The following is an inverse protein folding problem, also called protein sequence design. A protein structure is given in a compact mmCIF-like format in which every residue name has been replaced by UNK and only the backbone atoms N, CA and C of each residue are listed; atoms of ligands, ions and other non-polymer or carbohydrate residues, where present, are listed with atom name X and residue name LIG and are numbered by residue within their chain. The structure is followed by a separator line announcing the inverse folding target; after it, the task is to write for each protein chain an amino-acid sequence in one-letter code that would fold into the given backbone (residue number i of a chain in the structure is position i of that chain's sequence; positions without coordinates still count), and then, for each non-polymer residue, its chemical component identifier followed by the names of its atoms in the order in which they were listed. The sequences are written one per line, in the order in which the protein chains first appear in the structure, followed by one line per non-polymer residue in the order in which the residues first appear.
data_IF_864974399387
#
_entry.id   IF_864974399387
#
_cell.length_a   1.000
_cell.length_b   1.000
_cell.length_c   1.000
_cell.angle_alpha   90.00
_cell.angle_beta   90.00
_cell.angle_gamma   90.00
#
_symmetry.space_group_name_H-M   'P 1'
#
loop_
_entity.id
_entity.type
_entity.pdbx_description
1 polymer ?
#
# COMPACT_ATOMS: atom_id res chain seq x y z
N UNK A 1 -2.85 -16.38 -7.15
CA UNK A 1 -2.99 -15.97 -5.78
C UNK A 1 -3.59 -14.66 -5.44
N UNK A 2 -3.80 -14.13 -4.49
CA UNK A 2 -4.11 -12.84 -4.93
C UNK A 2 -3.59 -11.65 -4.72
N UNK A 3 -3.57 -10.45 -5.09
CA UNK A 3 -2.27 -9.50 -5.65
C UNK A 3 -2.73 -8.51 -4.74
N UNK A 4 -1.07 -7.80 -4.29
CA UNK A 4 -1.15 -6.55 -3.77
C UNK A 4 -0.21 -5.42 -4.51
N UNK A 5 -0.94 -4.22 -4.53
CA UNK A 5 -0.13 -3.27 -5.31
C UNK A 5 0.31 -1.62 -3.98
N UNK A 6 1.06 -1.00 -4.57
CA UNK A 6 1.69 0.12 -3.58
C UNK A 6 1.57 0.76 -4.72
N UNK A 7 0.52 2.00 -4.68
CA UNK A 7 1.22 2.97 -5.58
C UNK A 7 1.68 3.77 -4.76
N UNK A 8 3.26 4.86 -5.59
CA UNK A 8 3.62 6.26 -5.01
C UNK A 8 2.47 7.14 -5.52
N UNK A 9 2.04 7.90 -4.80
CA UNK A 9 1.16 9.08 -5.26
C UNK A 9 1.90 10.59 -5.03
N UNK A 10 1.70 11.60 -5.69
CA UNK A 10 1.99 12.61 -5.96
C UNK A 10 1.26 13.84 -5.98
N UNK A 11 0.19 13.52 -4.90
CA UNK A 11 -1.07 13.83 -4.59
C UNK A 11 -0.80 15.43 -4.29
N UNK A 12 -2.03 16.25 -3.33
CA UNK A 12 -1.73 17.97 -2.72
C UNK A 12 -0.45 17.40 -1.45
N UNK A 13 0.05 16.20 -0.85
CA UNK A 13 1.46 15.66 -0.02
C UNK A 13 1.40 14.21 -0.35
N UNK A 14 2.67 13.87 -0.59
CA UNK A 14 3.32 12.62 -1.29
C UNK A 14 2.70 11.34 -0.29
N UNK A 15 2.35 10.46 -1.08
CA UNK A 15 1.83 9.65 -0.10
C UNK A 15 1.83 8.08 -0.62
N UNK A 16 1.60 7.05 -0.05
CA UNK A 16 1.97 5.60 -0.90
C UNK A 16 0.24 5.16 -0.78
N UNK A 17 -0.16 4.39 -1.39
CA UNK A 17 -1.50 4.09 -1.58
C UNK A 17 -0.85 2.55 -1.69
N UNK A 18 -1.62 1.87 -0.49
CA UNK A 18 -1.34 0.52 -0.08
C UNK A 18 -2.67 -0.35 -0.02
N UNK A 19 -2.95 -1.65 -1.07
CA UNK A 19 -3.84 -2.02 -1.85
C UNK A 19 -3.68 -3.54 -1.63
N UNK A 20 -4.94 -4.39 -1.43
CA UNK A 20 -4.90 -5.89 -1.22
C UNK A 20 -6.31 -5.77 -1.94
N UNK A 21 -6.29 -7.03 -2.76
CA UNK A 21 -7.24 -7.66 -3.80
C UNK A 21 -8.32 -8.30 -2.63
N UNK A 22 -9.28 -8.31 -2.67
CA UNK A 22 -9.86 -8.74 -1.57
C UNK A 22 -11.69 -8.61 -1.94
N UNK A 23 -12.40 -9.80 -1.85
CA UNK A 23 -13.87 -10.12 -2.40
C UNK A 23 -13.67 -9.15 -4.04
N UNK A 24 -13.08 -9.36 -5.09
CA UNK A 24 -12.96 -8.67 -5.86
C UNK A 24 -12.84 -7.47 -6.31
N UNK A 25 -12.25 -6.48 -5.09
CA UNK A 25 -12.07 -5.60 -5.15
C UNK A 25 -10.53 -4.64 -4.83
N UNK A 26 -9.81 -4.06 -4.67
CA UNK A 26 -8.81 -3.14 -4.37
C UNK A 26 -9.27 -2.67 -2.66
N UNK A 27 -9.15 -3.48 -1.96
CA UNK A 27 -9.23 -2.95 -0.43
C UNK A 27 -8.42 -1.95 -0.27
N UNK A 28 -8.21 -0.50 0.29
CA UNK A 28 -7.11 0.74 -0.33
C UNK A 28 -7.17 1.36 1.07
N UNK A 29 -5.69 2.02 1.33
CA UNK A 29 -5.29 2.50 2.45
C UNK A 29 -4.23 3.54 2.17
N UNK A 30 -4.18 4.70 2.33
CA UNK A 30 -3.29 5.70 2.50
C UNK A 30 -2.15 5.87 2.99
N UNK A 31 -1.16 5.68 3.18
CA UNK A 31 -0.24 4.90 3.64
C UNK A 31 0.43 7.13 4.15
N UNK A 32 0.69 8.14 4.36
CA UNK A 32 1.50 8.74 4.70
C UNK A 32 2.79 9.04 4.62
N UNK A 33 3.53 8.09 4.79
CA UNK A 33 5.02 7.96 5.03
C UNK A 33 5.30 6.72 4.80
N UNK A 34 4.72 6.65 3.87
CA UNK A 34 4.72 4.40 3.16
C UNK A 34 4.80 3.63 4.27
N UNK A 35 4.99 2.64 3.26
CA UNK A 35 5.57 1.40 4.25
C UNK A 35 6.78 0.92 4.83
N UNK A 36 7.20 0.69 6.34
CA UNK A 36 8.67 0.66 6.54
C UNK A 36 9.04 -1.11 7.15
N UNK A 37 10.18 -1.35 6.80
CA UNK A 37 11.20 -2.60 6.52
C UNK A 37 11.37 -2.63 8.66
N UNK A 38 10.94 -1.68 9.38
CA UNK A 38 11.69 -1.48 10.66
C UNK A 38 10.45 -2.35 11.36
N UNK A 39 10.30 -3.62 12.14
CA UNK A 39 9.23 -3.75 12.83
C UNK A 39 8.73 -3.08 13.97
N UNK A 40 9.65 -2.30 14.58
CA UNK A 40 8.94 -0.97 15.42
C UNK A 40 7.95 0.04 14.89
N UNK A 41 9.04 0.45 13.78
CA UNK A 41 7.52 2.06 13.56
C UNK A 41 6.22 1.05 13.00
N UNK A 42 4.98 2.21 13.48
CA UNK A 42 4.13 1.70 13.11
C UNK A 42 3.12 2.74 12.22
N UNK A 43 3.13 2.51 10.81
CA UNK A 43 2.87 3.43 10.06
C UNK A 43 1.27 3.66 9.81
N UNK A 44 0.64 4.84 10.23
CA UNK A 44 -0.52 5.05 9.92
C UNK A 44 -1.17 5.35 8.54
N UNK A 45 -2.51 3.79 8.38
CA UNK A 45 -2.86 3.85 7.06
C UNK A 45 -4.35 4.08 7.41
N UNK A 46 -4.71 5.29 6.55
CA UNK A 46 -5.94 5.56 6.51
C UNK A 46 -6.90 4.99 5.20
N UNK A 47 -8.02 4.25 5.94
CA UNK A 47 -8.59 3.56 5.04
C UNK A 47 -9.62 4.73 4.05
N UNK A 48 -9.41 4.20 2.52
CA UNK A 48 -10.28 5.49 1.34
C UNK A 48 -10.58 3.82 0.95
N UNK A 49 -11.43 4.62 -0.19
CA UNK A 49 -12.51 4.02 -0.93
C UNK A 49 -11.78 2.88 -1.86
N UNK A 50 -12.97 1.94 -2.09
CA UNK A 50 -12.46 0.50 -2.54
C UNK A 50 -11.93 0.85 -4.18
N UNK A 51 -11.33 0.07 -4.94
CA UNK A 51 -10.67 0.47 -6.20
C UNK A 51 -10.84 -0.58 -6.83
N UNK A 52 -11.58 -0.79 -8.44
CA UNK A 52 -11.52 -1.71 -9.18
C UNK A 52 -10.02 -2.43 -9.74
N UNK A 53 -10.22 -3.94 -9.92
CA UNK A 53 -8.52 -4.24 -9.51
C UNK A 53 -7.74 -3.91 -11.18
N UNK A 54 -8.42 -3.56 -12.00
CA UNK A 54 -7.85 -2.26 -13.22
C UNK A 54 -7.08 -1.51 -13.16
N UNK A 55 -7.36 -0.99 -12.33
CA UNK A 55 -6.63 0.47 -11.27
C UNK A 55 -5.74 0.13 -10.66
N UNK A 56 -5.25 -1.16 -10.62
CA UNK A 56 -3.98 -1.85 -9.94
C UNK A 56 -2.92 -1.87 -10.97
N UNK A 57 -2.86 -1.66 -11.95
CA UNK A 57 -1.66 -1.52 -13.03
C UNK A 57 -1.89 0.23 -13.75
N UNK A 58 -2.31 1.12 -12.42
CA UNK A 58 -2.26 2.67 -13.67
C UNK A 58 -0.95 3.22 -13.00
N UNK A 59 -0.22 3.85 -14.27
CA UNK A 59 0.34 4.69 -13.65
C UNK A 59 -0.13 5.86 -14.62
N UNK A 60 0.19 7.17 -14.36
CA UNK A 60 0.13 8.42 -14.94
C UNK A 60 -0.36 9.49 -14.10
N UNK A 61 -0.92 10.44 -14.62
CA UNK A 61 -0.98 11.83 -13.87
C UNK A 61 -2.78 11.70 -14.10
N UNK A 62 -3.56 12.13 -13.02
CA UNK A 62 -4.94 12.22 -12.80
C UNK A 62 -4.94 13.84 -12.37
N UNK A 63 -6.11 14.26 -13.25
CA UNK A 63 -5.87 15.70 -13.76
C UNK A 63 -6.37 16.74 -12.43
N UNK A 64 -6.53 17.57 -12.52
CA UNK A 64 -7.00 18.91 -11.42
C UNK A 64 -8.01 18.52 -11.31
N UNK A 65 -8.67 18.92 -10.36
CA UNK A 65 -9.98 18.71 -9.84
C UNK A 65 -10.58 17.74 -9.74
N UNK A 66 -9.83 16.79 -9.88
CA UNK A 66 -10.66 15.24 -9.70
C UNK A 66 -10.08 14.53 -8.32
N UNK A 67 -10.76 13.80 -7.73
CA UNK A 67 -10.57 12.88 -6.61
C UNK A 67 -9.31 12.44 -6.67
N UNK A 68 -8.05 12.30 -5.95
CA UNK A 68 -6.51 12.03 -6.37
C UNK A 68 -5.78 12.57 -7.33
N UNK A 69 -6.02 14.02 -7.74
CA UNK A 69 -5.16 14.57 -8.59
C UNK A 69 -4.35 14.54 -8.60
N UNK A 70 -2.76 14.38 -9.29
CA UNK A 70 -1.69 14.24 -8.83
C UNK A 70 -0.99 13.01 -10.03
N UNK A 71 0.43 12.96 -9.63
CA UNK A 71 1.38 11.60 -10.52
C UNK A 71 1.08 10.41 -9.61
N UNK A 72 0.48 9.59 -10.20
CA UNK A 72 0.27 8.03 -9.89
C UNK A 72 1.83 7.57 -10.51
N UNK A 73 2.34 6.91 -9.58
CA UNK A 73 3.02 5.06 -10.29
C UNK A 73 2.99 3.98 -9.56
N UNK A 74 3.25 2.26 -10.12
CA UNK A 74 3.25 1.10 -9.53
C UNK A 74 4.30 1.30 -8.42
N UNK A 75 4.40 1.49 -7.50
CA UNK A 75 5.62 1.56 -6.51
C UNK A 75 6.17 0.07 -6.19
N UNK A 76 5.51 -0.68 -5.93
CA UNK A 76 5.24 -2.07 -5.64
C UNK A 76 4.13 -3.22 -6.25
N UNK A 77 4.38 -4.45 -6.33
CA UNK A 77 3.29 -5.30 -6.70
C UNK A 77 3.79 -6.90 -6.59
N UNK A 78 3.04 -7.53 -6.40
CA UNK A 78 2.83 -8.77 -6.56
C UNK A 78 2.16 -9.59 -5.72
N UNK A 79 1.96 -10.71 -5.36
CA UNK A 79 0.92 -11.96 -4.73
C UNK A 79 1.26 -11.60 -3.01
N UNK A 80 -0.24 -11.51 -2.45
CA UNK A 80 0.20 -12.40 -0.76
C UNK A 80 -0.60 -13.13 -0.70
N UNK A 81 -0.26 -13.81 0.90
CA UNK A 81 -0.95 -14.85 1.02
C UNK A 81 -1.96 -14.54 2.76
N UNK A 82 -2.77 -14.98 3.24
CA UNK A 82 -2.84 -15.01 4.49
C UNK A 82 -1.85 -15.60 5.26
N UNK A 83 -1.91 -15.34 6.62
CA UNK A 83 -1.06 -15.59 7.49
C UNK A 83 -2.26 -16.29 8.67
N UNK A 84 -3.33 -16.16 8.38
CA UNK A 84 -4.31 -16.65 9.60
C UNK A 84 -4.86 -17.98 8.99
N UNK A 85 -4.95 -18.95 9.24
CA UNK A 85 -5.54 -20.41 9.22
C UNK A 85 -7.31 -20.29 9.49
N UNK A 86 -7.75 -19.48 10.50
CA UNK A 86 -8.95 -19.85 10.82
C UNK A 86 -9.81 -18.87 9.95
N UNK A 87 -9.42 -17.58 9.18
CA UNK A 87 -10.02 -16.74 9.02
C UNK A 87 -9.12 -16.21 7.59
N UNK A 88 -10.39 -15.99 6.37
CA UNK A 88 -10.22 -15.18 5.07
C UNK A 88 -9.70 -14.06 5.61
N UNK A 89 -8.86 -13.13 4.89
CA UNK A 89 -8.47 -11.86 5.02
C UNK A 89 -9.66 -10.73 5.12
N UNK A 90 -10.70 -10.88 4.23
CA UNK A 90 -12.03 -10.35 4.57
C UNK A 90 -12.44 -10.22 5.58
N UNK A 91 -12.66 -11.47 6.56
CA UNK A 91 -13.20 -11.68 7.85
C UNK A 91 -11.94 -11.00 8.77
N UNK A 92 -10.76 -10.93 8.64
CA UNK A 92 -9.64 -10.62 9.52
C UNK A 92 -9.64 -8.83 9.76
N UNK A 93 -9.95 -8.54 8.31
CA UNK A 93 -10.26 -6.39 8.09
C UNK A 93 -11.63 -6.66 8.60
N UNK A 94 -12.89 -7.36 8.86
CA UNK A 94 -13.56 -7.11 9.29
C UNK A 94 -13.69 -6.98 11.09
N UNK A 95 -12.89 -7.69 10.86
CA UNK A 95 -12.41 -8.04 13.05
C UNK A 95 -11.57 -6.95 13.19
N UNK A 96 -10.94 -6.05 12.58
CA UNK A 96 -9.92 -5.10 12.76
C UNK A 96 -7.98 -5.43 12.69
N UNK A 97 -8.02 -6.87 12.48
CA UNK A 97 -6.63 -6.93 12.71
C UNK A 97 -6.23 -8.42 11.32
N UNK A 98 -5.81 -7.64 10.58
CA UNK A 98 -5.24 -8.95 9.38
C UNK A 98 -4.06 -8.67 9.61
N UNK A 99 -3.47 -10.07 8.99
CA UNK A 99 -2.03 -10.80 9.07
C UNK A 99 -2.09 -11.32 7.59
N UNK A 100 -0.92 -10.75 7.04
CA UNK A 100 -0.29 -11.52 5.41
C UNK A 100 1.12 -11.53 5.35
N UNK A 101 1.65 -12.39 4.43
CA UNK A 101 2.72 -12.25 3.78
C UNK A 101 2.71 -11.91 2.59
N UNK A 102 3.41 -10.57 2.43
CA UNK A 102 3.65 -10.31 0.56
C UNK A 102 4.87 -10.97 -0.41
N UNK A 103 4.79 -10.92 -1.27
CA UNK A 103 5.73 -11.39 -1.85
C UNK A 103 5.78 -10.64 -3.45
N UNK A 104 6.46 -9.33 -2.94
CA UNK A 104 6.64 -7.84 -3.79
C UNK A 104 7.66 -8.13 -4.78
N UNK A 105 8.29 -7.23 -5.30
CA UNK A 105 9.63 -6.78 -5.85
C UNK A 105 9.80 -6.21 -4.54
N UNK A 106 9.16 -5.48 -4.01
CA UNK A 106 10.57 -4.28 -2.91
C UNK A 106 9.98 -4.95 -1.87
N UNK A 107 9.13 -5.45 -1.07
CA UNK A 107 8.52 -5.39 0.13
C UNK A 107 8.24 -7.26 -0.21
N UNK A 108 8.98 -8.29 1.32
CA UNK A 108 8.86 -9.18 1.14
C UNK A 108 8.58 -9.59 2.64
N UNK A 109 7.63 -10.55 3.11
CA UNK A 109 7.68 -11.00 4.51
C UNK A 109 6.02 -10.76 4.82
N UNK A 110 6.60 -11.10 6.30
CA UNK A 110 4.65 -10.67 6.86
C UNK A 110 4.77 -9.10 7.11
N UNK A 111 3.21 -9.04 7.35
CA UNK A 111 3.04 -8.01 7.48
C UNK A 111 1.53 -7.85 8.54
N UNK A 112 0.80 -6.83 9.04
CA UNK A 112 -0.06 -6.98 9.85
C UNK A 112 -1.02 -5.21 9.73
N UNK A 113 -2.15 -4.94 10.05
CA UNK A 113 -3.12 -4.21 9.40
C UNK A 113 -3.82 -4.20 10.84
N UNK A 114 -4.04 -3.27 11.38
CA UNK A 114 -4.25 -3.30 12.70
C UNK A 114 -5.36 -2.27 12.90
N UNK A 115 -6.75 -2.13 13.23
CA UNK A 115 -7.55 -0.89 13.17
C UNK A 115 -7.13 -0.73 14.56
N UNK A 116 -7.74 1.34 14.89
CA UNK A 116 -7.06 1.60 15.52
C UNK A 116 -8.24 1.91 16.29
N UNK A 117 -8.99 2.13 17.96
CA UNK A 117 -10.02 2.45 18.30
C UNK A 117 -9.91 3.59 18.23
N UNK A 118 -11.26 4.78 18.13
CA UNK A 118 -11.11 5.64 17.91
C UNK A 118 -12.33 6.64 17.03
N UNK A 119 -12.58 7.79 17.29
CA UNK A 119 -13.82 8.57 16.81
C UNK A 119 -12.65 9.12 15.96
N UNK A 120 -13.28 9.07 13.92
CA UNK A 120 -12.95 10.00 12.79
C UNK A 120 -14.18 9.43 11.67
N UNK A 121 -14.30 10.49 10.44
CA UNK A 121 -14.96 9.94 9.78
C UNK A 121 -14.35 8.47 9.06
N UNK A 122 -13.64 8.36 9.08
CA UNK A 122 -12.49 7.25 7.60
C UNK A 122 -11.67 6.60 9.10
N UNK A 123 -11.82 5.36 9.15
CA UNK A 123 -11.28 4.54 9.92
C UNK A 123 -9.51 4.12 9.94
N UNK A 124 -9.04 4.49 10.74
CA UNK A 124 -7.95 4.54 11.11
C UNK A 124 -6.97 3.31 10.82
N UNK A 125 -5.96 2.99 10.82
CA UNK A 125 -5.27 1.68 10.70
C UNK A 125 -3.48 1.83 10.75
N UNK A 126 -3.00 0.46 11.76
CA UNK A 126 -1.69 0.96 11.59
C UNK A 126 -1.20 -0.42 10.60
N UNK A 127 -0.27 0.03 9.79
CA UNK A 127 0.57 -1.00 9.17
C UNK A 127 2.04 -1.05 9.82
N UNK A 128 1.89 -2.58 9.60
CA UNK A 128 3.21 -3.15 10.65
C UNK A 128 4.23 -3.78 10.31
N UNK A 129 5.05 -3.85 10.14
CA UNK A 129 6.21 -4.78 9.48
C UNK A 129 6.46 -6.23 10.65
N UNK A 130 6.30 -7.27 10.25
CA UNK A 130 6.55 -8.58 11.05
C UNK A 130 7.75 -8.86 11.56
N UNK A 131 7.96 -8.94 12.18
CA UNK A 131 9.91 -10.10 13.07
C UNK A 131 9.50 -11.44 12.10
N UNK A 132 10.44 -10.83 11.30
CA UNK A 132 10.83 -12.10 10.47
C UNK A 132 11.75 -11.83 10.31
N UNK A 133 12.21 -12.87 8.50
CA UNK A 133 13.42 -12.83 8.49
C UNK A 133 13.80 -11.55 6.75
N UNK A 134 12.03 -10.75 6.89
CA UNK A 134 11.77 -10.04 5.49
C UNK A 134 12.37 -8.11 6.23
N UNK A 135 12.52 -7.98 7.75
CA UNK A 135 12.16 -7.39 8.47
C UNK A 135 13.78 -6.59 8.69
N UNK A 136 14.27 -5.81 8.24
CA UNK A 136 15.19 -4.59 8.05
C UNK A 136 14.84 -3.16 8.50
N UNK A 137 15.77 -2.61 9.94
CA UNK A 137 15.52 -1.40 10.13
C UNK A 137 16.06 -0.38 9.27
N UNK A 138 17.70 -1.16 8.62
CA UNK A 138 18.48 -0.11 8.19
C UNK A 138 17.63 -0.04 6.51
N UNK A 139 16.77 -0.34 5.90
CA UNK A 139 16.68 -0.54 4.70
C UNK A 139 15.18 0.23 4.46
N UNK A 140 15.76 1.02 3.51
CA UNK A 140 14.70 2.16 3.40
C UNK A 140 14.24 2.12 2.12
N UNK A 141 13.38 1.40 1.67
CA UNK A 141 12.74 0.91 0.10
C UNK A 141 12.33 2.05 -0.23
N UNK A 142 11.99 3.05 0.69
CA UNK A 142 10.71 4.45 -0.14
C UNK A 142 11.66 5.48 -0.40
N UNK A 143 12.47 5.48 -0.10
CA UNK A 143 13.67 6.14 -0.38
C UNK A 143 14.74 5.86 -1.56
N UNK A 144 14.72 4.21 -1.05
CA UNK A 144 16.18 3.92 -1.79
C UNK A 144 16.16 3.44 -3.27
N UNK A 145 14.51 2.87 -3.33
CA UNK A 145 14.44 2.07 -4.98
C UNK A 145 12.59 2.55 -4.54
N UNK A 146 12.92 4.53 -5.50
CA UNK A 146 11.91 5.12 -5.30
C UNK A 146 11.07 5.26 -7.04
N UNK A 147 11.14 4.22 -7.79
CA UNK A 147 11.34 3.68 -8.96
C UNK A 147 9.54 3.33 -9.27
N UNK A 148 9.15 3.20 -10.47
CA UNK A 148 8.07 2.21 -10.54
C UNK A 148 8.55 1.00 -10.91
N UNK A 149 7.75 -0.36 -10.26
CA UNK A 149 8.05 -1.35 -10.54
C UNK A 149 7.52 -2.14 -12.32
N UNK A 150 6.84 -1.24 -12.59
CA UNK A 150 6.23 -1.36 -14.22
C UNK A 150 7.20 -1.25 -15.04
N UNK A 151 7.11 0.38 -14.92
CA UNK A 151 8.07 0.96 -16.45
C UNK A 151 9.43 1.67 -15.63
N UNK A 152 9.74 1.43 -14.28
CA UNK A 152 11.41 1.50 -14.34
C UNK A 152 11.18 3.68 -14.08
N UNK A 153 9.92 4.12 -14.36
CA UNK A 153 10.15 5.61 -13.96
C UNK A 153 9.75 5.96 -12.39
N UNK A 154 10.37 7.09 -12.24
CA UNK A 154 10.27 7.95 -10.89
C UNK A 154 8.83 8.54 -11.00
N UNK A 155 8.00 9.06 -9.62
CA UNK A 155 6.85 9.68 -10.02
C UNK A 155 7.10 11.26 -10.68
N UNK A 156 8.78 11.75 -10.29
CA UNK A 156 8.97 12.90 -11.05
C UNK A 156 9.10 13.14 -12.34
N UNK A 157 9.20 11.68 -12.67
CA UNK A 157 9.76 11.89 -14.41
C UNK A 157 8.31 11.66 -15.13
N UNK A 158 7.11 10.79 -14.71
CA UNK A 158 6.17 10.77 -14.67
C UNK A 158 5.02 11.98 -15.12
N UNK A 159 5.29 12.54 -13.71
CA UNK A 159 5.02 14.31 -13.59
C UNK A 159 4.98 14.91 -14.52
N UNK A 160 6.25 14.93 -15.37
CA UNK A 160 7.35 16.10 -16.61
C UNK A 160 6.39 15.37 -17.74
N UNK A 161 6.51 14.52 -18.07
CA UNK A 161 5.64 13.71 -19.50
C UNK A 161 4.16 14.31 -19.56
N UNK A 162 3.59 14.50 -18.08
CA UNK A 162 2.13 14.98 -18.54
C UNK A 162 1.69 16.76 -18.63
N UNK A 163 3.03 17.28 -18.88
CA UNK A 163 3.10 19.11 -19.18
C UNK A 163 3.42 19.19 -20.64
#
# INVERSE_FOLDING_TARGET
MPRFVIHKHAARSLHYDFRLEVDGVLKSWAVPRGPSLDPREKRLAVEVEDHSLEYGDFEGVIGEGQYGAGAVIVWDAGEYRDLDEDRSLAEALRAGHARFWLEGRKLRGGWSLQRMRGRGEKAQWLLIKRRDEGADARRRPTSTQPESVLSGRTIEQVRAEAR
#
